data_IF_080440434347
#
_entry.id   IF_080440434347
#
_cell.length_a   1.000
_cell.length_b   1.000
_cell.length_c   1.000
_cell.angle_alpha   90.00
_cell.angle_beta   90.00
_cell.angle_gamma   90.00
#
_symmetry.space_group_name_H-M   'P 1'
#
loop_
_entity.id
_entity.type
_entity.pdbx_description
1 polymer ?
#
# COMPACT_ATOMS: atom_id res chain seq x y z
N UNK A 1 10.76 -0.48 17.20
CA UNK A 1 11.58 0.90 16.63
C UNK A 1 11.64 1.01 15.80
N UNK A 2 11.43 2.14 14.70
CA UNK A 2 11.44 2.81 13.47
C UNK A 2 12.82 3.34 13.36
N UNK A 3 13.35 2.79 12.04
CA UNK A 3 14.99 3.94 12.03
C UNK A 3 14.60 5.04 11.40
N UNK A 4 15.03 6.33 11.60
CA UNK A 4 15.09 7.78 12.17
C UNK A 4 15.27 7.95 10.10
N UNK A 5 14.81 7.05 9.46
CA UNK A 5 14.87 7.16 7.47
C UNK A 5 13.69 7.65 7.26
N UNK A 6 12.80 7.95 7.50
CA UNK A 6 11.02 8.68 6.91
C UNK A 6 11.51 9.21 6.04
N UNK A 7 12.22 10.53 5.95
CA UNK A 7 12.84 11.33 4.52
C UNK A 7 14.27 11.12 3.91
N UNK A 8 14.39 10.19 4.04
CA UNK A 8 15.61 9.59 3.81
C UNK A 8 15.65 9.02 2.20
N UNK A 9 15.03 8.90 1.79
CA UNK A 9 14.80 8.54 0.07
C UNK A 9 15.50 9.68 -0.91
N UNK A 10 16.05 9.45 -2.14
CA UNK A 10 17.11 9.91 -3.03
C UNK A 10 16.32 11.64 -3.18
N UNK A 11 15.13 11.54 -3.30
CA UNK A 11 14.64 12.74 -3.69
C UNK A 11 13.97 14.00 -2.68
N UNK A 12 13.98 13.00 -1.28
CA UNK A 12 14.00 14.10 -0.22
C UNK A 12 15.62 15.27 0.11
N UNK A 13 16.44 13.91 0.00
CA UNK A 13 17.68 14.44 0.13
C UNK A 13 18.27 15.31 -1.28
N UNK A 14 17.75 15.38 -2.38
CA UNK A 14 18.25 15.94 -3.13
C UNK A 14 17.42 17.58 -2.62
N UNK A 15 16.94 17.93 -1.98
CA UNK A 15 16.17 18.94 -1.69
C UNK A 15 16.98 19.45 -0.74
N UNK A 16 17.89 19.35 -0.29
CA UNK A 16 18.81 19.63 1.02
C UNK A 16 20.19 19.60 0.31
N UNK A 17 20.36 19.17 -0.78
CA UNK A 17 21.92 19.30 -1.91
C UNK A 17 22.32 17.97 -1.24
N UNK A 18 21.89 16.66 -0.70
CA UNK A 18 22.24 15.43 -0.07
C UNK A 18 22.26 14.59 -1.75
N UNK A 19 23.46 14.37 -2.87
CA UNK A 19 22.86 13.37 -4.04
C UNK A 19 23.63 12.60 -3.97
N UNK A 20 23.09 11.34 -4.03
CA UNK A 20 24.03 10.25 -4.57
C UNK A 20 24.50 9.29 -2.96
N UNK A 21 23.41 9.44 -1.98
CA UNK A 21 23.67 9.02 -0.74
C UNK A 21 23.16 8.15 0.03
N UNK A 22 21.64 8.07 -0.47
CA UNK A 22 20.53 7.64 0.10
C UNK A 22 20.76 6.46 0.73
N UNK A 23 21.39 5.23 -0.30
CA UNK A 23 21.78 3.85 0.22
C UNK A 23 22.63 4.13 1.65
N UNK A 24 23.82 5.06 1.47
CA UNK A 24 24.53 5.21 2.82
C UNK A 24 24.01 5.60 3.93
N UNK A 25 22.98 7.12 3.86
CA UNK A 25 22.79 7.75 5.30
C UNK A 25 21.55 6.32 5.49
N UNK A 26 20.45 5.84 4.60
CA UNK A 26 19.55 4.70 5.67
C UNK A 26 20.31 3.57 6.20
N UNK A 27 21.80 3.13 5.78
CA UNK A 27 22.10 2.18 6.02
C UNK A 27 23.03 2.55 7.39
N UNK A 28 23.57 3.80 7.44
CA UNK A 28 23.53 4.41 8.87
C UNK A 28 22.53 4.94 10.05
N UNK A 29 21.11 5.31 9.53
CA UNK A 29 20.68 5.37 10.43
C UNK A 29 19.82 3.81 11.17
N UNK A 30 19.51 3.31 9.77
CA UNK A 30 18.87 1.85 10.57
C UNK A 30 20.30 0.79 11.77
N UNK A 31 21.75 1.32 11.44
CA UNK A 31 22.77 0.81 11.84
C UNK A 31 22.55 1.43 13.63
N UNK A 32 22.43 2.96 13.37
CA UNK A 32 22.23 3.62 14.96
C UNK A 32 21.15 2.74 15.72
N UNK A 33 20.04 2.78 15.12
CA UNK A 33 18.68 2.39 15.39
C UNK A 33 18.96 0.75 16.02
N UNK A 34 19.71 0.26 15.74
CA UNK A 34 20.04 -1.43 15.77
C UNK A 34 20.63 -1.63 17.01
N UNK A 35 22.23 -0.44 17.21
CA UNK A 35 22.65 -0.29 18.51
C UNK A 35 21.79 0.37 19.20
N UNK A 36 20.74 1.31 18.90
CA UNK A 36 19.88 1.66 20.55
C UNK A 36 19.07 0.80 20.78
N UNK A 37 18.69 -0.21 20.04
CA UNK A 37 17.81 -1.40 19.88
C UNK A 37 18.29 -2.55 20.88
N UNK A 38 19.96 -2.35 21.18
CA UNK A 38 20.45 -3.45 22.01
C UNK A 38 20.17 -5.31 21.69
N UNK A 39 19.49 -5.49 20.87
CA UNK A 39 18.92 -6.75 20.95
C UNK A 39 17.17 -6.85 21.65
N UNK A 40 16.84 -6.00 22.04
CA UNK A 40 15.53 -5.69 23.05
C UNK A 40 14.65 -5.09 22.26
N UNK A 41 14.33 -4.94 20.95
CA UNK A 41 13.49 -4.52 20.00
C UNK A 41 14.00 -4.63 18.66
N UNK A 42 12.74 -5.28 17.88
CA UNK A 42 13.18 -5.14 16.39
C UNK A 42 13.15 -3.75 15.67
N UNK A 43 14.19 -4.06 14.93
CA UNK A 43 14.06 -2.34 14.42
C UNK A 43 13.77 -2.75 12.79
N UNK A 44 12.28 -1.52 12.30
CA UNK A 44 12.07 -1.36 11.31
C UNK A 44 12.70 -0.49 10.60
N UNK A 45 12.78 -0.90 8.87
CA UNK A 45 13.66 0.01 8.19
C UNK A 45 12.29 1.03 7.80
N UNK A 46 11.87 2.02 8.04
CA UNK A 46 11.04 3.42 7.74
C UNK A 46 11.35 4.02 6.37
N UNK A 47 10.43 3.82 5.41
CA UNK A 47 10.03 4.27 4.14
C UNK A 47 9.10 5.49 4.59
N UNK A 48 9.07 6.29 3.30
CA UNK A 48 8.17 7.30 3.42
C UNK A 48 7.57 7.29 1.70
N UNK A 49 6.83 8.00 1.90
CA UNK A 49 6.54 8.81 -0.37
C UNK A 49 7.19 9.67 -0.15
N UNK A 50 7.72 9.28 -1.99
CA UNK A 50 8.22 10.36 -2.59
C UNK A 50 8.09 12.04 -2.65
N UNK A 51 6.87 12.06 -2.37
CA UNK A 51 6.19 13.30 -2.68
C UNK A 51 5.94 13.00 -4.36
N UNK A 52 6.15 12.36 -5.22
CA UNK A 52 6.52 12.24 -6.75
C UNK A 52 5.08 11.88 -7.14
N UNK A 53 4.35 11.98 -8.01
CA UNK A 53 3.04 11.70 -9.01
C UNK A 53 3.37 11.31 -10.49
N UNK A 54 2.39 10.12 -10.43
CA UNK A 54 2.59 9.39 -11.89
C UNK A 54 1.75 10.79 -12.68
N UNK A 55 1.57 10.19 -14.19
CA UNK A 55 0.59 10.77 -15.09
C UNK A 55 -0.71 10.65 -14.79
N UNK A 56 -1.62 11.18 -14.98
CA UNK A 56 -1.69 12.99 -15.23
C UNK A 56 -1.28 13.82 -14.30
N UNK A 57 -0.82 13.12 -13.15
CA UNK A 57 -1.14 14.61 -11.78
C UNK A 57 0.62 15.00 -11.51
N UNK A 58 1.45 14.12 -12.28
CA UNK A 58 2.82 14.20 -12.57
C UNK A 58 3.67 13.63 -13.34
N UNK A 59 4.71 14.01 -13.67
CA UNK A 59 5.86 13.32 -14.71
C UNK A 59 6.61 12.41 -14.33
N UNK A 60 6.62 11.55 -13.12
CA UNK A 60 7.45 10.93 -12.95
C UNK A 60 6.73 9.44 -13.20
N UNK A 61 7.92 8.47 -13.66
CA UNK A 61 7.39 7.16 -14.29
C UNK A 61 7.33 6.28 -13.02
N UNK A 62 7.14 4.88 -13.24
CA UNK A 62 6.70 4.25 -12.32
C UNK A 62 8.00 3.66 -11.47
N UNK A 63 8.80 3.55 -12.85
CA UNK A 63 10.22 2.55 -12.83
C UNK A 63 11.16 3.56 -11.95
N UNK A 64 10.78 5.22 -12.40
CA UNK A 64 11.65 6.33 -11.22
C UNK A 64 11.30 5.67 -9.85
N UNK A 65 10.13 5.50 -9.60
CA UNK A 65 9.83 5.29 -8.29
C UNK A 65 10.34 4.07 -7.74
N UNK A 66 10.32 3.36 -8.21
CA UNK A 66 10.43 1.72 -8.13
C UNK A 66 12.41 2.00 -8.11
N UNK A 67 12.69 2.68 -8.47
CA UNK A 67 14.73 3.07 -8.36
C UNK A 67 15.12 3.74 -6.81
N UNK A 68 14.03 4.42 -6.84
CA UNK A 68 14.33 5.70 -5.43
C UNK A 68 13.82 4.56 -4.33
N UNK A 69 12.91 3.94 -4.29
CA UNK A 69 12.82 3.09 -3.32
C UNK A 69 13.74 1.73 -3.13
N UNK A 70 14.00 1.36 -4.36
CA UNK A 70 15.32 0.11 -4.30
C UNK A 70 16.48 1.03 -3.64
N UNK A 71 16.90 1.76 -4.14
CA UNK A 71 18.31 2.80 -3.50
C UNK A 71 18.10 2.58 -1.89
N UNK A 72 16.97 3.21 -1.19
CA UNK A 72 16.58 2.97 -0.09
C UNK A 72 16.73 2.14 0.92
N UNK A 73 15.72 1.08 0.28
CA UNK A 73 15.57 -0.46 0.74
C UNK A 73 16.90 -1.23 0.95
N UNK A 74 17.93 -0.94 0.07
CA UNK A 74 18.94 -1.89 0.17
C UNK A 74 19.97 -1.34 1.04
N UNK A 75 19.57 0.12 1.57
CA UNK A 75 21.11 0.87 2.23
C UNK A 75 20.39 0.29 4.00
N UNK A 76 18.93 0.16 4.03
CA UNK A 76 18.35 -0.77 4.99
C UNK A 76 18.66 -1.84 5.54
N UNK A 77 18.73 -2.69 4.16
CA UNK A 77 18.58 -4.18 4.20
C UNK A 77 19.94 -4.60 4.89
N UNK A 78 21.01 -3.30 4.34
CA UNK A 78 22.65 -3.89 4.59
C UNK A 78 22.85 -3.78 6.15
N UNK A 79 21.89 -2.73 6.62
CA UNK A 79 21.93 -2.49 7.96
C UNK A 79 21.27 -3.32 8.99
N UNK A 80 20.73 -4.49 8.42
CA UNK A 80 20.31 -5.82 9.00
C UNK A 80 18.69 -4.96 9.71
N UNK A 81 18.16 -4.12 9.25
CA UNK A 81 16.39 -4.14 9.71
C UNK A 81 15.86 -5.71 10.14
N UNK A 82 14.92 -5.90 10.80
CA UNK A 82 14.22 -7.18 11.23
C UNK A 82 12.80 -6.99 10.30
N UNK A 83 12.84 -5.91 9.72
CA UNK A 83 11.39 -5.42 8.70
C UNK A 83 11.26 -4.14 7.94
N UNK A 84 10.54 -4.14 7.11
CA UNK A 84 10.42 -2.77 6.77
C UNK A 84 9.11 -1.86 7.22
N UNK A 85 8.94 -0.54 6.98
CA UNK A 85 7.35 -0.11 7.00
C UNK A 85 7.46 1.14 6.24
N UNK A 86 6.39 1.06 5.33
CA UNK A 86 6.18 2.02 4.22
C UNK A 86 4.83 2.59 4.71
N UNK A 87 4.95 4.13 5.37
CA UNK A 87 4.46 4.62 5.82
C UNK A 87 3.46 5.90 5.66
N UNK A 88 2.26 5.94 5.84
CA UNK A 88 2.08 7.56 4.97
C UNK A 88 1.94 7.68 3.96
N UNK A 89 1.29 6.54 3.20
CA UNK A 89 1.39 6.42 1.98
C UNK A 89 0.18 6.81 1.73
N UNK A 90 0.27 8.04 0.36
CA UNK A 90 -0.31 8.79 -0.15
C UNK A 90 -1.59 8.47 -1.28
N UNK A 91 -0.35 7.77 -1.92
CA UNK A 91 -0.88 7.10 -3.17
C UNK A 91 -0.64 5.49 -3.39
N UNK A 92 -1.96 4.70 -4.38
CA UNK A 92 -1.35 3.49 -4.32
C UNK A 92 0.35 3.20 -5.56
N UNK A 93 0.33 4.22 -6.14
CA UNK A 93 1.33 3.79 -7.00
C UNK A 93 2.92 3.87 -6.34
N UNK A 94 2.88 4.75 -5.40
CA UNK A 94 3.63 5.01 -4.74
C UNK A 94 4.18 3.54 -3.70
N UNK A 95 3.07 3.34 -3.01
CA UNK A 95 3.09 2.45 -2.11
C UNK A 95 3.34 1.03 -3.14
N UNK A 96 3.19 0.89 -3.92
CA UNK A 96 3.22 -0.57 -5.05
C UNK A 96 4.55 -0.70 -5.31
N UNK A 97 5.17 0.89 -5.80
CA UNK A 97 6.61 1.18 -6.05
C UNK A 97 7.45 0.50 -5.21
N UNK A 98 7.19 1.16 -3.71
CA UNK A 98 7.91 1.10 -2.72
C UNK A 98 7.80 -0.65 -2.25
N UNK A 99 6.54 -1.74 -2.04
CA UNK A 99 6.44 -2.81 -2.44
C UNK A 99 7.49 -3.74 -3.33
N UNK A 100 7.43 -3.74 -4.65
CA UNK A 100 8.01 -3.82 -5.42
C UNK A 100 10.08 -3.85 -5.08
N UNK A 101 10.14 -2.69 -4.62
CA UNK A 101 11.31 -2.24 -4.19
C UNK A 101 12.20 -3.14 -3.36
N UNK A 102 11.10 -3.42 -2.37
CA UNK A 102 11.65 -4.14 -1.05
C UNK A 102 12.01 -5.20 -1.70
N UNK A 103 10.68 -6.05 -2.17
CA UNK A 103 10.84 -7.35 -2.68
C UNK A 103 11.82 -7.38 -3.81
N UNK A 104 12.33 -6.78 -4.09
CA UNK A 104 13.71 -7.26 -5.22
C UNK A 104 15.24 -7.29 -4.47
N UNK A 105 14.87 -6.49 -3.32
CA UNK A 105 16.35 -6.80 -2.01
C UNK A 105 16.42 -7.17 -0.94
N UNK A 106 14.77 -7.75 -0.76
CA UNK A 106 14.16 -8.71 0.65
C UNK A 106 13.60 -9.63 0.64
N UNK A 107 13.25 -10.37 1.59
CA UNK A 107 12.26 -10.90 1.83
C UNK A 107 12.06 -10.89 3.13
N UNK A 108 12.21 -9.81 3.92
CA UNK A 108 11.96 -9.47 5.39
C UNK A 108 10.34 -9.09 5.43
N UNK A 109 9.59 -9.34 6.01
CA UNK A 109 8.42 -8.42 6.53
C UNK A 109 7.79 -7.58 6.05
N UNK A 110 6.81 -6.92 5.09
CA UNK A 110 6.48 -6.14 4.93
C UNK A 110 5.39 -5.35 5.49
N UNK A 111 5.13 -3.86 6.48
CA UNK A 111 3.97 -3.23 6.98
C UNK A 111 3.70 -2.43 6.21
N UNK A 112 2.27 -2.35 5.96
CA UNK A 112 2.14 -0.73 4.70
C UNK A 112 1.03 -0.07 5.54
N UNK A 113 1.20 1.22 6.04
CA UNK A 113 -0.29 2.05 6.14
C UNK A 113 -0.25 3.29 5.30
N UNK A 114 -1.67 3.23 5.39
CA UNK A 114 -2.01 4.84 4.39
C UNK A 114 -2.36 5.87 5.38
N UNK A 115 -2.51 7.37 4.72
CA UNK A 115 -3.43 8.45 5.30
C UNK A 115 -4.60 8.37 4.41
N UNK A 116 -5.39 8.90 4.91
CA UNK A 116 -6.99 9.13 3.84
C UNK A 116 -7.31 10.37 4.68
N UNK A 117 -8.54 11.16 4.40
CA UNK A 117 -9.31 11.77 4.35
C UNK A 117 -10.76 10.90 5.31
N UNK A 118 -11.43 12.07 5.98
CA UNK A 118 -12.97 11.67 6.35
C UNK A 118 -13.81 10.10 5.99
N UNK A 119 -13.18 10.46 4.20
CA UNK A 119 -14.30 9.49 3.31
C UNK A 119 -13.53 7.89 3.66
N UNK A 120 -12.49 7.90 3.47
CA UNK A 120 -11.34 6.98 3.85
C UNK A 120 -10.48 6.64 2.42
N UNK A 121 -10.48 8.17 1.78
CA UNK A 121 -9.69 8.49 0.45
C UNK A 121 -8.49 8.66 0.60
N UNK A 122 -7.47 8.20 -0.09
CA UNK A 122 -6.06 9.07 -0.27
C UNK A 122 -5.48 10.47 -0.88
N UNK A 123 -5.01 10.69 -0.78
CA UNK A 123 -5.00 12.03 -1.75
C UNK A 123 -4.64 12.00 -3.02
N UNK A 124 -4.63 11.06 -3.74
CA UNK A 124 -4.89 10.42 -4.85
C UNK A 124 -6.17 9.98 -5.12
N UNK A 125 -7.58 10.03 -4.35
CA UNK A 125 -8.67 9.29 -4.49
C UNK A 125 -8.69 7.78 -4.27
N UNK A 126 -7.70 7.09 -4.02
CA UNK A 126 -7.81 5.31 -3.76
C UNK A 126 -8.58 5.14 -2.32
N UNK A 127 -9.12 4.48 -2.39
CA UNK A 127 -10.12 4.51 -1.35
C UNK A 127 -9.07 2.92 -0.57
N UNK A 128 -9.23 3.27 1.17
CA UNK A 128 -7.64 2.42 1.54
C UNK A 128 -8.52 1.06 1.79
N UNK A 129 -9.59 0.15 1.14
CA UNK A 129 -9.71 -0.73 0.74
C UNK A 129 -9.28 -1.30 -0.40
N UNK A 130 -9.65 -0.60 -1.38
CA UNK A 130 -8.58 -0.70 -2.64
C UNK A 130 -7.19 -0.99 -2.58
N UNK A 131 -6.89 -0.36 -1.70
CA UNK A 131 -4.95 -0.43 -1.42
C UNK A 131 -4.87 -1.19 -0.41
N UNK A 132 -6.11 -1.93 0.02
CA UNK A 132 -5.59 -3.60 1.10
C UNK A 132 -5.94 -4.31 0.10
N UNK A 133 -7.06 -4.60 -0.71
CA UNK A 133 -7.06 -5.20 -1.96
C UNK A 133 -5.68 -5.52 -2.59
N UNK A 134 -5.01 -4.83 -3.31
CA UNK A 134 -4.05 -4.36 -3.94
C UNK A 134 -2.56 -5.31 -3.25
N UNK A 135 -2.33 -4.80 -2.08
CA UNK A 135 -1.01 -4.76 -1.30
C UNK A 135 -1.32 -6.30 -1.10
N UNK A 136 -2.38 -6.50 0.07
CA UNK A 136 -2.77 -7.94 0.48
C UNK A 136 -1.96 -8.98 -0.71
N UNK A 137 -2.70 -8.29 -1.89
CA UNK A 137 -2.70 -9.53 -3.09
C UNK A 137 -0.91 -9.90 -3.10
N UNK A 138 0.04 -8.36 -3.01
CA UNK A 138 1.42 -8.39 -3.36
C UNK A 138 2.16 -9.16 -2.36
N UNK A 139 1.45 -9.56 -1.28
CA UNK A 139 2.43 -10.58 0.01
C UNK A 139 2.75 -9.51 0.90
N UNK A 140 2.04 -8.30 1.33
CA UNK A 140 2.49 -7.62 2.55
C UNK A 140 1.80 -8.37 3.88
N UNK A 141 2.82 -7.84 5.03
CA UNK A 141 2.64 -9.01 6.06
C UNK A 141 2.07 -8.15 7.29
N UNK A 142 1.37 -6.79 6.91
CA UNK A 142 0.36 -5.87 7.83
C UNK A 142 -0.15 -4.62 6.74
N UNK A 143 -1.07 -4.73 7.27
CA UNK A 143 -1.43 -2.98 6.32
C UNK A 143 -2.82 -2.51 7.22
N UNK A 144 -2.50 -1.00 7.38
CA UNK A 144 -3.37 -0.35 8.50
C UNK A 144 -3.42 1.40 7.81
N UNK A 145 -3.38 2.15 8.86
CA UNK A 145 -3.89 3.29 8.77
C UNK A 145 -2.82 4.26 9.30
N UNK A 146 -2.19 5.15 9.21
CA UNK A 146 -1.73 6.22 10.02
C UNK A 146 -1.61 7.76 10.05
N UNK A 147 -1.39 8.66 10.66
CA UNK A 147 -1.98 10.12 10.65
C UNK A 147 -2.94 10.30 10.31
N UNK A 148 -3.31 11.53 9.85
CA UNK A 148 -4.57 11.92 8.95
C UNK A 148 -5.73 12.45 10.52
N UNK A 149 -5.91 11.17 11.34
CA UNK A 149 -7.18 12.09 12.41
C UNK A 149 -6.45 11.02 13.80
N UNK A 150 -7.82 11.33 14.90
CA UNK A 150 -7.44 10.71 16.38
C UNK A 150 -8.08 9.44 16.03
N UNK A 151 -8.14 8.50 17.06
CA UNK A 151 -8.46 7.29 17.45
C UNK A 151 -9.75 6.91 16.59
N UNK A 152 -10.55 7.82 17.05
CA UNK A 152 -12.41 7.64 16.52
C UNK A 152 -12.49 7.44 15.14
N UNK A 153 -11.97 8.32 14.72
CA UNK A 153 -11.98 9.04 12.89
C UNK A 153 -11.53 7.39 12.48
N UNK A 154 -10.20 7.12 12.94
CA UNK A 154 -9.43 5.90 12.51
C UNK A 154 -10.14 4.58 12.76
N UNK A 155 -10.59 4.49 13.98
CA UNK A 155 -11.41 3.00 14.11
C UNK A 155 -12.55 2.77 13.30
N UNK A 156 -13.50 3.55 12.88
CA UNK A 156 -14.80 3.76 11.16
C UNK A 156 -13.94 2.91 10.39
N UNK A 157 -12.89 3.69 9.61
CA UNK A 157 -12.04 3.33 8.26
C UNK A 157 -11.54 1.68 9.01
N UNK A 158 -10.80 1.19 10.15
CA UNK A 158 -10.05 0.12 10.54
C UNK A 158 -11.66 -0.87 10.72
N UNK A 159 -12.75 -0.54 11.03
CA UNK A 159 -13.76 -1.78 11.26
C UNK A 159 -14.08 -1.92 9.58
N UNK A 160 -13.82 -1.01 8.70
CA UNK A 160 -14.53 -1.40 7.39
C UNK A 160 -13.19 -2.07 6.42
N UNK A 161 -11.66 -2.20 7.03
CA UNK A 161 -10.82 -2.65 6.70
C UNK A 161 -10.94 -4.12 6.86
N UNK A 162 -11.48 -4.28 8.37
CA UNK A 162 -11.14 -5.50 8.82
C UNK A 162 -12.64 -6.49 8.18
N UNK A 163 -13.77 -5.82 7.27
CA UNK A 163 -14.35 -6.87 6.35
C UNK A 163 -13.45 -7.61 5.43
N UNK A 164 -12.34 -7.15 4.60
CA UNK A 164 -11.55 -7.43 3.76
C UNK A 164 -10.13 -7.44 4.12
N UNK A 165 -9.74 -8.19 5.17
CA UNK A 165 -8.65 -7.68 5.94
C UNK A 165 -8.02 -9.31 5.81
N UNK A 166 -7.19 -9.77 4.89
CA UNK A 166 -6.54 -11.55 5.17
C UNK A 166 -4.87 -11.16 5.63
N UNK A 167 -5.01 -10.06 5.96
CA UNK A 167 -3.52 -9.54 6.96
C UNK A 167 -3.46 -8.66 8.38
N UNK A 168 -2.97 -8.81 9.40
CA UNK A 168 -2.87 -8.36 10.66
C UNK A 168 -3.08 -6.78 10.14
N UNK A 169 -4.17 -5.78 10.73
CA UNK A 169 -4.09 -4.41 10.74
C UNK A 169 -3.36 -3.69 11.96
N UNK A 170 -3.30 -2.66 11.49
CA UNK A 170 -2.12 -1.69 12.27
C UNK A 170 -2.24 -0.12 12.15
N UNK A 171 -2.77 0.10 13.23
CA UNK A 171 -3.44 1.51 13.85
C UNK A 171 -1.79 2.53 14.31
N UNK A 172 -1.83 3.29 13.98
CA UNK A 172 -1.11 4.58 14.62
C UNK A 172 -1.94 5.82 13.92
N UNK A 173 -3.05 6.68 15.17
CA UNK A 173 -3.40 7.52 15.07
C UNK A 173 -2.76 8.67 15.47
N UNK A 174 -3.04 9.63 15.37
CA UNK A 174 -2.36 11.28 15.91
C UNK A 174 -3.16 11.27 17.17
N UNK A 175 -2.45 12.33 18.05
CA UNK A 175 -2.99 12.33 19.33
C UNK A 175 -4.23 13.69 19.82
N UNK A 176 -5.23 13.13 18.80
CA UNK A 176 -6.20 13.98 18.03
C UNK A 176 -5.93 14.81 16.80
N UNK A 177 -7.36 15.89 16.65
CA UNK A 177 -6.86 16.79 15.16
C UNK A 177 -6.01 17.51 15.73
N UNK A 178 -5.06 17.81 14.31
CA UNK A 178 -4.22 19.48 14.50
C UNK A 178 -4.94 20.38 14.69
N UNK A 179 -4.41 21.27 15.66
CA UNK A 179 -5.31 22.68 15.66
C UNK A 179 -3.91 23.83 15.41
N UNK A 180 -4.14 24.77 14.95
CA UNK A 180 -3.22 25.99 14.75
C UNK A 180 -3.52 27.07 16.36
N UNK A 181 -2.46 26.67 16.80
CA UNK A 181 -2.57 27.84 17.99
C UNK A 181 -1.07 28.74 18.46
N UNK A 182 -1.65 30.01 18.36
CA UNK A 182 -0.53 30.54 18.59
C UNK A 182 0.53 30.49 17.60
N UNK A 183 0.18 30.02 16.12
CA UNK A 183 1.09 29.55 14.99
C UNK A 183 1.91 28.44 14.91
N UNK A 184 1.66 27.61 16.58
CA UNK A 184 2.36 26.06 16.11
C UNK A 184 0.54 25.13 16.24
N UNK A 185 1.22 24.17 15.31
CA UNK A 185 0.57 23.03 15.40
C UNK A 185 0.79 22.59 16.99
N UNK A 186 -0.59 22.15 17.35
CA UNK A 186 -0.70 21.35 18.99
C UNK A 186 -1.96 20.30 18.41
N UNK A 187 -1.83 19.01 19.06
CA UNK A 187 -2.45 18.51 19.46
C UNK A 187 -3.51 18.02 20.64
N UNK A 188 -4.52 17.70 20.40
CA UNK A 188 -5.32 17.96 22.22
C UNK A 188 -5.67 16.40 22.65
N UNK A 189 -5.31 15.64 22.94
CA UNK A 189 -6.06 14.25 22.94
C UNK A 189 -4.70 13.68 24.26
N UNK A 190 -5.30 13.54 25.36
CA UNK A 190 -4.43 12.90 26.41
C UNK A 190 -4.28 11.38 26.21
N UNK A 191 -3.20 11.08 27.15
CA UNK A 191 -3.27 9.22 26.41
C UNK A 191 -4.11 8.65 27.19
N UNK A 192 -4.35 8.92 27.69
CA UNK A 192 -5.96 8.15 28.32
C UNK A 192 -7.30 8.39 27.44
N UNK A 193 -7.68 9.17 26.63
CA UNK A 193 -8.17 9.57 25.34
C UNK A 193 -7.67 8.64 24.52
N UNK A 194 -6.51 9.11 24.47
CA UNK A 194 -5.87 8.10 23.17
C UNK A 194 -5.95 6.98 23.12
N UNK A 195 -6.00 5.89 24.54
CA UNK A 195 -5.78 4.38 24.66
C UNK A 195 -7.75 4.27 24.98
N UNK A 196 -8.60 4.51 24.79
CA UNK A 196 -10.07 4.65 25.20
C UNK A 196 -10.27 3.64 24.41
N UNK A 197 -10.22 3.69 23.45
CA UNK A 197 -10.56 3.03 22.18
C UNK A 197 -9.91 1.45 21.36
N UNK A 198 -8.70 1.33 22.45
CA UNK A 198 -7.98 0.08 22.25
C UNK A 198 -8.93 -1.12 21.92
N UNK A 199 -9.39 -1.54 23.09
CA UNK A 199 -10.55 -2.77 22.67
C UNK A 199 -10.95 -2.70 21.59
N UNK A 200 -11.81 -1.89 21.04
CA UNK A 200 -12.35 -1.55 20.04
C UNK A 200 -11.58 -1.88 18.53
N UNK A 201 -10.34 -1.40 18.55
CA UNK A 201 -9.01 -1.79 17.65
C UNK A 201 -8.83 -2.87 17.41
N UNK A 202 -8.89 -3.98 19.03
CA UNK A 202 -8.14 -5.37 18.83
C UNK A 202 -9.68 -5.82 18.30
N UNK A 203 -10.88 -5.79 18.44
CA UNK A 203 -11.72 -6.26 17.99
C UNK A 203 -12.32 -6.10 16.57
N UNK A 204 -11.65 -5.04 15.91
CA UNK A 204 -11.01 -4.63 14.74
C UNK A 204 -9.99 -5.72 13.99
N UNK A 205 -9.14 -6.35 14.97
CA UNK A 205 -8.18 -7.02 14.02
C UNK A 205 -7.00 -5.94 13.88
N UNK A 206 -6.60 -5.17 14.89
CA UNK A 206 -5.63 -4.65 15.05
C UNK A 206 -4.74 -5.45 15.51
N UNK A 207 -3.10 -5.95 15.10
CA UNK A 207 -2.50 -6.67 15.91
C UNK A 207 -1.15 -5.56 15.74
N UNK A 208 -0.87 -4.62 15.33
CA UNK A 208 0.10 -3.53 15.73
C UNK A 208 -0.30 -2.02 15.81
N UNK A 209 0.09 -1.23 16.73
CA UNK A 209 -0.64 0.13 17.21
C UNK A 209 0.85 0.26 17.19
N UNK A 210 0.47 1.74 17.37
CA UNK A 210 1.62 2.82 17.80
C UNK A 210 1.17 4.25 17.81
N UNK A 211 1.92 5.46 17.54
CA UNK A 211 1.71 6.47 17.33
C UNK A 211 1.76 7.63 16.15
N UNK A 212 1.39 8.65 15.87
CA UNK A 212 1.88 9.53 14.77
C UNK A 212 2.28 11.19 15.26
N UNK A 213 1.48 11.54 14.53
CA UNK A 213 1.68 13.22 15.15
C UNK A 213 0.97 13.32 16.43
N UNK A 214 1.90 14.56 17.16
CA UNK A 214 1.27 14.61 18.89
C UNK A 214 1.97 13.82 19.60
N UNK A 215 1.58 12.42 19.34
CA UNK A 215 2.12 11.37 20.01
C UNK A 215 3.37 11.40 20.87
N UNK A 216 3.44 11.60 22.24
CA UNK A 216 4.67 11.25 23.29
C UNK A 216 4.52 10.10 23.65
N UNK A 217 5.99 10.45 24.30
CA UNK A 217 6.45 9.18 25.22
C UNK A 217 5.53 8.50 26.11
N UNK A 218 4.66 9.39 26.81
CA UNK A 218 3.49 8.96 27.30
C UNK A 218 2.06 8.25 27.05
N UNK A 219 1.87 8.67 25.92
CA UNK A 219 1.01 8.02 24.96
C UNK A 219 1.06 6.53 24.85
N UNK A 220 2.60 6.09 24.16
CA UNK A 220 2.83 5.06 24.13
C UNK A 220 2.92 4.61 25.60
N UNK A 221 3.37 5.08 26.56
CA UNK A 221 3.69 3.92 27.50
C UNK A 221 1.98 3.78 28.24
N UNK A 222 0.90 4.77 28.06
CA UNK A 222 -0.07 4.71 28.03
C UNK A 222 -0.65 3.18 27.34
N UNK A 223 -0.85 3.28 26.13
CA UNK A 223 -1.28 2.00 24.55
C UNK A 223 -0.02 0.75 24.96
N UNK A 224 0.98 0.86 26.02
CA UNK A 224 1.75 -0.50 26.41
C UNK A 224 1.37 -1.10 27.32
N UNK A 225 -0.02 -0.65 28.22
CA UNK A 225 -0.42 -0.66 29.21
C UNK A 225 -1.76 -1.22 28.89
N UNK A 226 -2.27 -0.71 28.25
CA UNK A 226 -3.85 -0.70 27.69
C UNK A 226 -3.49 -2.02 27.08
N UNK A 227 -2.53 -2.99 26.22
CA UNK A 227 -2.17 -3.86 25.64
C UNK A 227 -1.81 -4.56 26.51
N UNK A 228 -1.15 -5.14 27.66
CA UNK A 228 -0.78 -5.95 28.49
C UNK A 228 -1.36 -6.95 29.10
N UNK A 229 -1.12 -8.22 28.59
CA UNK A 229 -2.46 -9.34 28.84
C UNK A 229 -3.40 -9.13 27.38
N UNK A 230 -3.60 -8.57 26.37
CA UNK A 230 -4.46 -8.30 25.38
C UNK A 230 -3.99 -9.57 24.39
N UNK A 231 -4.99 -10.08 24.34
CA UNK A 231 -4.99 -11.69 23.39
C UNK A 231 -5.45 -11.14 21.61
N UNK A 232 -4.68 -11.11 20.90
CA UNK A 232 -4.90 -10.77 19.22
C UNK A 232 -5.55 -12.08 18.98
N UNK A 233 -6.24 -11.90 18.31
CA UNK A 233 -7.18 -13.35 17.24
C UNK A 233 -7.80 -12.75 16.18
N UNK A 234 -6.85 -12.98 15.15
CA UNK A 234 -6.67 -12.61 13.66
C UNK A 234 -8.31 -13.10 13.11
N UNK A 235 -9.53 -11.84 12.90
CA UNK A 235 -10.85 -12.26 12.34
C UNK A 235 -10.43 -12.51 10.96
N UNK A 236 -11.71 -13.64 10.66
CA UNK A 236 -11.70 -13.90 9.34
C UNK A 236 -12.09 -12.92 8.57
N UNK A 237 -11.71 -12.72 7.17
CA UNK A 237 -12.51 -11.25 6.70
C UNK A 237 -13.95 -11.95 6.17
N UNK A 238 -14.91 -11.22 5.96
CA UNK A 238 -16.20 -11.68 5.61
C UNK A 238 -16.60 -12.06 4.65
N UNK A 239 -16.05 -11.41 3.78
CA UNK A 239 -15.64 -11.34 1.75
C UNK A 239 -15.08 -12.68 1.44
N UNK A 240 -14.24 -13.43 2.10
CA UNK A 240 -13.65 -14.45 2.08
C UNK A 240 -13.63 -15.30 0.86
N UNK A 241 -14.54 -15.76 0.50
CA UNK A 241 -15.40 -16.65 -0.70
C UNK A 241 -15.43 -15.65 -2.25
N UNK A 242 -15.23 -14.03 -2.25
CA UNK A 242 -15.09 -13.60 -3.23
C UNK A 242 -13.69 -13.18 -3.60
N UNK A 243 -13.58 -12.96 -5.60
CA UNK A 243 -12.56 -12.52 -5.61
C UNK A 243 -12.21 -11.38 -5.27
N UNK A 244 -10.99 -11.19 -5.13
CA UNK A 244 -10.85 -9.47 -4.30
C UNK A 244 -9.90 -8.40 -5.65
N UNK A 245 -11.01 -8.29 -6.27
CA UNK A 245 -10.38 -7.69 -7.79
C UNK A 245 -10.26 -6.05 -7.04
N UNK A 246 -9.67 -5.14 -8.21
CA UNK A 246 -9.31 -3.72 -7.47
C UNK A 246 -9.27 -2.74 -9.06
N UNK A 247 -9.72 -1.74 -8.77
CA UNK A 247 -9.55 -0.67 -9.70
C UNK A 247 -8.15 0.15 -9.01
N UNK A 248 -7.54 1.30 -9.28
CA UNK A 248 -6.51 1.67 -8.61
C UNK A 248 -7.81 2.70 -7.35
N UNK A 249 -9.00 3.12 -7.69
CA UNK A 249 -9.73 4.07 -6.77
C UNK A 249 -10.61 3.22 -6.15
N UNK A 250 -10.99 1.97 -6.53
CA UNK A 250 -11.94 0.98 -5.55
C UNK A 250 -12.03 -0.09 -5.77
N UNK A 251 -12.44 -0.86 -4.16
CA UNK A 251 -11.78 -2.23 -4.09
C UNK A 251 -13.43 -2.85 -4.96
N UNK A 252 -13.28 -4.13 -5.77
CA UNK A 252 -14.03 -4.42 -6.55
C UNK A 252 -14.05 -6.51 -6.10
N UNK A 253 -15.69 -6.39 -5.17
CA UNK A 253 -15.44 -8.05 -4.78
C UNK A 253 -15.94 -8.51 -5.88
N UNK A 254 -15.67 -9.63 -6.84
CA UNK A 254 -16.25 -10.39 -7.36
C UNK A 254 -17.03 -11.78 -6.98
N UNK A 255 -18.69 -12.28 -7.27
CA UNK A 255 -18.52 -13.64 -7.17
C UNK A 255 -17.50 -14.72 -8.12
N UNK A 256 -17.25 -15.68 -7.64
CA UNK A 256 -16.01 -16.53 -8.09
C UNK A 256 -16.66 -16.99 -9.38
N UNK A 257 -17.86 -16.69 -9.77
CA UNK A 257 -18.25 -17.26 -11.48
C UNK A 257 -18.85 -16.14 -12.08
N UNK A 258 -18.30 -15.09 -11.64
CA UNK A 258 -18.25 -13.76 -12.62
C UNK A 258 -17.37 -13.77 -13.96
N UNK A 259 -18.19 -13.44 -15.26
CA UNK A 259 -17.81 -13.74 -16.34
C UNK A 259 -17.84 -11.95 -16.51
N UNK A 260 -16.28 -11.71 -17.41
CA UNK A 260 -16.23 -10.64 -18.41
C UNK A 260 -17.40 -10.83 -19.76
N UNK A 261 -17.48 -9.14 -19.91
CA UNK A 261 -18.30 -9.10 -21.38
C UNK A 261 -17.62 -9.37 -22.54
N UNK A 262 -17.46 -8.64 -23.53
CA UNK A 262 -16.73 -8.79 -24.90
C UNK A 262 -14.94 -8.43 -24.72
N UNK A 263 -14.28 -9.40 -25.08
CA UNK A 263 -12.83 -9.06 -24.84
C UNK A 263 -12.18 -8.01 -25.83
N UNK A 264 -11.67 -7.09 -25.69
CA UNK A 264 -11.15 -5.82 -25.97
C UNK A 264 -9.58 -6.12 -26.31
N UNK A 265 -9.83 -5.91 -27.83
CA UNK A 265 -8.26 -5.95 -28.62
C UNK A 265 -7.78 -4.88 -28.40
N UNK A 266 -6.44 -4.51 -27.99
CA UNK A 266 -5.57 -3.27 -28.00
C UNK A 266 -5.42 -2.69 -29.05
N UNK A 267 -6.02 -1.70 -29.82
CA UNK A 267 -5.49 -1.08 -30.84
C UNK A 267 -5.52 0.71 -30.33
N UNK A 268 -4.78 1.48 -31.28
CA UNK A 268 -5.24 2.98 -31.47
C UNK A 268 -6.62 3.54 -30.93
N UNK A 269 -7.76 2.74 -30.87
CA UNK A 269 -9.20 3.37 -30.51
C UNK A 269 -9.51 2.57 -29.43
N UNK A 270 -8.15 1.86 -28.49
CA UNK A 270 -8.81 1.33 -27.16
C UNK A 270 -9.29 2.23 -26.38
N UNK A 271 -9.04 3.66 -26.13
CA UNK A 271 -9.98 4.41 -25.32
C UNK A 271 -11.74 4.63 -25.96
N UNK A 272 -12.09 4.44 -27.37
CA UNK A 272 -13.66 4.76 -27.85
C UNK A 272 -14.15 2.97 -27.01
N UNK A 273 -13.23 2.49 -27.39
CA UNK A 273 -13.81 0.63 -27.67
C UNK A 273 -14.15 0.79 -25.68
N UNK A 274 -13.31 1.36 -24.83
CA UNK A 274 -13.11 1.35 -23.46
C UNK A 274 -14.38 1.97 -22.87
N UNK A 275 -14.47 2.76 -23.57
CA UNK A 275 -15.25 3.34 -23.17
C UNK A 275 -17.32 3.38 -23.60
N UNK A 276 -17.00 2.73 -24.55
CA UNK A 276 -18.12 1.84 -24.57
C UNK A 276 -18.33 0.45 -23.70
N UNK A 277 -17.54 0.22 -23.44
CA UNK A 277 -17.79 -1.51 -22.77
C UNK A 277 -17.42 -0.90 -21.18
N UNK A 278 -17.18 0.78 -20.86
CA UNK A 278 -17.81 0.77 -19.69
C UNK A 278 -18.98 1.22 -18.90
N UNK A 279 -19.69 1.79 -20.00
CA UNK A 279 -21.07 1.66 -20.28
C UNK A 279 -22.55 0.75 -20.42
N UNK A 280 -21.42 -0.74 -20.88
CA UNK A 280 -22.36 -1.75 -19.97
C UNK A 280 -22.58 -2.08 -19.00
N UNK A 281 -23.88 -3.20 -18.48
CA UNK A 281 -23.95 -3.93 -17.22
C UNK A 281 -22.89 -4.80 -17.15
N UNK A 282 -21.80 -5.34 -18.01
CA UNK A 282 -20.83 -6.31 -17.82
C UNK A 282 -20.12 -6.14 -16.18
N UNK A 283 -19.89 -7.37 -15.62
CA UNK A 283 -19.65 -7.33 -13.89
C UNK A 283 -17.79 -7.12 -13.99
N UNK A 284 -17.28 -7.50 -15.35
CA UNK A 284 -15.89 -6.70 -14.92
C UNK A 284 -15.32 -6.67 -17.18
N UNK A 285 -14.33 -5.88 -17.41
CA UNK A 285 -13.79 -5.49 -18.75
C UNK A 285 -12.65 -6.32 -18.78
N UNK A 286 -12.61 -7.34 -20.17
CA UNK A 286 -10.99 -8.28 -20.32
C UNK A 286 -10.90 -7.16 -21.66
N UNK A 287 -9.31 -7.34 -21.85
CA UNK A 287 -8.65 -6.62 -22.50
C UNK A 287 -7.45 -7.88 -22.92
N UNK A 288 -7.18 -7.97 -23.92
CA UNK A 288 -6.40 -8.98 -24.97
C UNK A 288 -5.38 -7.89 -24.93
N UNK A 289 -4.41 -9.10 -24.38
CA UNK A 289 -3.03 -8.21 -25.09
C UNK A 289 -2.22 -9.37 -25.85
N UNK A 290 -1.01 -8.66 -27.04
CA UNK A 290 -0.51 -9.68 -27.95
C UNK A 290 0.88 -9.42 -28.03
N UNK A 291 1.16 -8.76 -27.40
CA UNK A 291 2.89 -7.77 -27.64
C UNK A 291 2.94 -6.56 -26.62
N UNK A 292 4.33 -6.38 -26.71
CA UNK A 292 4.85 -5.17 -26.14
C UNK A 292 4.70 -4.18 -26.44
N UNK A 293 3.67 -3.64 -27.81
CA UNK A 293 3.01 -2.54 -28.27
C UNK A 293 1.86 -1.85 -27.64
N UNK A 294 1.19 -3.15 -27.16
CA UNK A 294 0.02 -3.57 -26.60
C UNK A 294 -0.04 -2.99 -25.44
N UNK A 295 1.00 -3.56 -24.46
CA UNK A 295 1.38 -2.55 -22.95
C UNK A 295 1.49 -1.00 -22.52
N UNK A 296 2.10 -0.72 -24.24
CA UNK A 296 2.57 1.02 -24.15
C UNK A 296 0.94 1.62 -24.06
N UNK A 297 0.19 0.91 -25.09
CA UNK A 297 -1.48 1.53 -25.25
C UNK A 297 -1.71 1.35 -24.26
N UNK A 298 -2.34 0.16 -23.62
CA UNK A 298 -2.89 -0.31 -22.41
C UNK A 298 -2.43 0.63 -21.15
N UNK A 299 -1.31 1.21 -21.20
CA UNK A 299 -0.51 2.06 -19.98
C UNK A 299 -0.97 3.46 -19.84
N UNK A 300 -1.64 3.96 -21.30
CA UNK A 300 -1.78 5.30 -21.79
C UNK A 300 -3.29 5.32 -21.65
N UNK A 301 -3.98 4.40 -21.56
CA UNK A 301 -5.75 3.68 -21.26
C UNK A 301 -6.08 3.68 -19.62
N UNK A 302 -4.91 2.82 -18.65
CA UNK A 302 -5.82 2.52 -17.53
C UNK A 302 -6.63 3.09 -16.82
N UNK A 303 -6.11 4.99 -16.62
CA UNK A 303 -6.58 5.83 -16.26
C UNK A 303 -8.40 5.52 -15.97
N UNK A 304 -8.56 5.19 -17.35
CA UNK A 304 -10.37 5.04 -17.66
C UNK A 304 -10.69 3.95 -16.54
N UNK A 305 -10.09 3.36 -16.28
CA UNK A 305 -10.67 1.43 -15.94
C UNK A 305 -11.22 1.86 -14.48
N UNK A 306 -12.77 1.40 -14.34
CA UNK A 306 -13.23 1.58 -13.01
C UNK A 306 -14.31 0.94 -12.84
N UNK A 307 -13.68 -0.18 -13.50
CA UNK A 307 -14.02 -2.22 -13.66
C UNK A 307 -13.31 -2.66 -13.43
N UNK A 308 -13.74 -4.19 -12.64
CA UNK A 308 -12.85 -4.74 -12.00
C UNK A 308 -12.00 -5.55 -13.88
N UNK A 309 -11.12 -5.64 -13.91
CA UNK A 309 -10.11 -5.70 -15.34
C UNK A 309 -9.37 -7.38 -15.05
N UNK A 310 -10.23 -8.40 -16.33
CA UNK A 310 -9.12 -9.27 -16.66
C UNK A 310 -8.28 -9.03 -17.83
N UNK A 311 -6.79 -9.47 -17.74
CA UNK A 311 -6.16 -9.05 -18.74
C UNK A 311 -5.93 -10.82 -19.51
N UNK A 312 -6.17 -10.91 -20.75
CA UNK A 312 -6.15 -12.05 -21.81
C UNK A 312 -4.79 -11.91 -22.01
N UNK A 313 -4.01 -12.99 -21.79
CA UNK A 313 -2.19 -12.67 -22.69
C UNK A 313 -2.11 -14.15 -22.43
N UNK A 314 -1.16 -15.37 -23.67
CA UNK A 314 -0.64 -15.81 -23.41
C UNK A 314 0.77 -15.76 -23.80
N UNK A 315 1.11 -14.65 -23.56
CA UNK A 315 2.90 -14.21 -23.25
C UNK A 315 3.36 -13.76 -21.79
N UNK A 316 3.47 -14.62 -20.88
CA UNK A 316 4.34 -13.85 -19.79
C UNK A 316 5.25 -12.99 -19.30
N UNK A 317 5.88 -12.32 -20.13
CA UNK A 317 6.87 -11.31 -20.24
C UNK A 317 5.62 -10.19 -20.49
N UNK A 318 5.05 -10.30 -21.14
CA UNK A 318 3.95 -8.60 -21.73
C UNK A 318 2.82 -9.07 -20.50
N UNK A 319 2.46 -9.84 -20.26
CA UNK A 319 1.64 -10.30 -18.63
C UNK A 319 2.22 -9.57 -17.93
N UNK A 320 3.56 -9.81 -17.59
CA UNK A 320 4.30 -9.05 -16.29
C UNK A 320 4.44 -7.38 -16.11
N UNK A 321 4.44 -7.08 -17.64
CA UNK A 321 4.86 -5.69 -18.23
C UNK A 321 3.61 -4.80 -17.70
N UNK A 322 2.49 -5.39 -18.63
CA UNK A 322 1.24 -5.26 -18.21
C UNK A 322 0.89 -4.87 -16.42
N UNK A 323 0.64 -5.88 -15.89
CA UNK A 323 0.56 -6.22 -14.51
C UNK A 323 1.64 -5.08 -13.65
N UNK A 324 2.61 -4.84 -14.23
CA UNK A 324 3.58 -3.75 -13.34
C UNK A 324 2.88 -2.35 -14.08
N UNK A 325 2.87 -2.14 -14.89
CA UNK A 325 1.82 -0.71 -15.08
C UNK A 325 0.39 -0.13 -14.79
N UNK A 326 -0.25 -1.48 -14.37
CA UNK A 326 -1.31 -1.51 -13.90
C UNK A 326 -1.55 -1.38 -12.66
N UNK A 327 -2.60 -0.05 -12.09
CA UNK A 327 -2.68 -0.13 -10.40
C UNK A 327 -3.51 -0.24 -9.93
N UNK A 328 -4.15 -1.11 -10.36
CA UNK A 328 -5.25 -2.07 -9.75
C UNK A 328 -4.94 -3.56 -9.45
N UNK A 329 -5.89 -4.51 -9.00
CA UNK A 329 -5.53 -6.26 -8.75
C UNK A 329 -6.23 -6.50 -10.09
N UNK A 330 -5.60 -7.18 -10.71
CA UNK A 330 -6.45 -7.76 -12.26
C UNK A 330 -6.36 -9.51 -11.89
N UNK A 331 -7.74 -9.82 -12.70
CA UNK A 331 -7.80 -11.20 -13.00
C UNK A 331 -7.07 -11.70 -14.29
N UNK A 332 -6.54 -12.84 -14.71
CA UNK A 332 -6.29 -13.32 -15.62
C UNK A 332 -6.96 -14.53 -16.22
N UNK A 333 -6.80 -14.31 -17.24
CA UNK A 333 -7.41 -15.64 -18.80
C UNK A 333 -6.49 -15.73 -19.28
N UNK A 334 -6.26 -16.88 -20.18
CA UNK A 334 -5.10 -17.27 -21.07
C UNK A 334 -4.63 -18.81 -21.01
N UNK A 335 -3.64 -19.15 -22.11
CA UNK A 335 -3.29 -20.26 -21.88
C UNK A 335 -1.70 -20.91 -21.33
N UNK A 336 -1.61 -19.65 -20.46
CA UNK A 336 -0.40 -19.89 -19.50
C UNK A 336 -0.30 -21.09 -18.16
N UNK A 337 0.19 -21.51 -18.21
CA UNK A 337 0.49 -22.85 -17.14
C UNK A 337 0.94 -22.17 -15.18
N UNK A 338 0.44 -22.72 -14.45
CA UNK A 338 0.08 -22.42 -12.99
C UNK A 338 1.82 -21.94 -12.97
N UNK A 339 3.14 -22.64 -13.42
CA UNK A 339 4.44 -22.02 -13.68
C UNK A 339 4.97 -20.98 -13.65
N UNK A 340 4.32 -20.38 -14.49
CA UNK A 340 4.53 -19.09 -15.42
C UNK A 340 3.44 -17.79 -14.37
N UNK A 341 2.44 -18.56 -13.80
CA UNK A 341 1.22 -17.20 -13.09
C UNK A 341 2.29 -17.06 -11.97
N UNK A 342 2.07 -17.84 -11.05
CA UNK A 342 2.59 -18.09 -9.28
C UNK A 342 3.73 -17.01 -9.47
N UNK A 343 4.76 -17.19 -10.27
CA UNK A 343 5.57 -15.73 -9.91
C UNK A 343 4.69 -14.12 -9.63
N UNK A 344 3.82 -14.16 -10.89
CA UNK A 344 2.87 -13.28 -11.21
C UNK A 344 1.86 -12.54 -9.85
N UNK A 345 1.09 -14.06 -9.70
CA UNK A 345 0.50 -13.94 -8.42
C UNK A 345 0.91 -13.39 -7.17
N UNK A 346 2.49 -13.74 -6.91
CA UNK A 346 3.10 -13.14 -5.71
C UNK A 346 3.51 -11.90 -6.00
N UNK A 347 4.51 -11.63 -7.39
CA UNK A 347 4.59 -10.16 -7.26
C UNK A 347 3.49 -9.27 -7.42
N UNK A 348 2.45 -9.42 -7.99
CA UNK A 348 1.66 -8.23 -8.19
C UNK A 348 0.15 -8.48 -7.28
N UNK A 349 -0.34 -10.21 -6.77
CA UNK A 349 -1.09 -10.25 -6.32
C UNK A 349 -2.44 -10.47 -7.64
N UNK A 350 -1.84 -11.20 -8.83
CA UNK A 350 -2.82 -11.64 -10.34
C UNK A 350 -3.66 -12.74 -9.56
N UNK A 351 -5.25 -12.31 -9.62
CA UNK A 351 -5.80 -13.70 -9.34
C UNK A 351 -6.42 -14.43 -10.89
N UNK A 352 -6.23 -15.97 -10.39
CA UNK A 352 -6.09 -16.67 -11.48
C UNK A 352 -7.51 -18.06 -11.49
#
# INVERSE_FOLDING_TARGET
MYSPSFGANRRKLEEHGIFNKAGEYNRRLAALSKEAADGKAWVAGDISPTGMFLSPLGEASFEELVDIYTEQAAGLEEAGVDLFVIETMMTLSDARAAVLAVRSVSDKPIFVTFTCDESGRSLSGTDVTAALAVLQGMGISAFGLNCSAGPEQMLVHLKRLREFARVPLIAKPNAGMPQIVDGKTVYDCPPDEFVALVGEMLDAGVAVFGGCCGTTGEHIAALANALDGAGFVRPAPEHGDMLPASTEKDPMYLPVDAKHGKVLSVTNELEDTLSDALDTDDAMIAIKLSGWDDVDIFADCQYMINKPLCLVCDDADVLDSALRVYQGRALYEGALDESALLPLCDKYGLII
#
